data_IF_638043266457
#
_entry.id   IF_638043266457
#
_cell.length_a   1.000
_cell.length_b   1.000
_cell.length_c   1.000
_cell.angle_alpha   90.00
_cell.angle_beta   90.00
_cell.angle_gamma   90.00
#
_symmetry.space_group_name_H-M   'P 1'
#
loop_
_entity.id
_entity.type
_entity.pdbx_description
1 polymer ?
#
# COMPACT_ATOMS: atom_id res chain seq x y z
N UNK A 1 20.48 14.35 4.47
CA UNK A 1 19.33 14.90 3.76
C UNK A 1 18.87 14.09 2.24
N UNK A 2 17.74 13.40 2.50
CA UNK A 2 17.03 12.73 1.45
C UNK A 2 16.68 14.07 0.15
N UNK A 3 17.23 13.59 -1.32
CA UNK A 3 17.44 14.97 -1.55
C UNK A 3 16.11 14.85 -3.01
N UNK A 4 15.72 13.86 -2.94
CA UNK A 4 14.17 13.74 -4.00
C UNK A 4 13.57 12.24 -3.22
N UNK A 5 12.72 11.92 -3.84
CA UNK A 5 11.81 10.58 -3.39
C UNK A 5 12.36 9.37 -3.88
N UNK A 6 13.17 9.16 -5.22
CA UNK A 6 13.69 8.10 -5.15
C UNK A 6 14.71 7.22 -4.09
N UNK A 7 15.37 8.60 -3.19
CA UNK A 7 16.79 8.43 -1.72
C UNK A 7 15.79 8.00 -0.76
N UNK A 8 14.27 8.48 -0.86
CA UNK A 8 13.35 7.90 -0.05
C UNK A 8 12.35 6.46 -0.15
N UNK A 9 12.48 6.30 -1.08
CA UNK A 9 11.83 4.97 -1.50
C UNK A 9 12.88 4.14 -1.18
N UNK A 10 14.42 4.22 -1.42
CA UNK A 10 15.70 3.33 -1.03
C UNK A 10 15.69 2.89 0.43
N UNK A 11 15.49 4.17 0.85
CA UNK A 11 16.00 4.17 2.39
C UNK A 11 14.59 3.16 2.98
N UNK A 12 13.42 3.31 2.36
CA UNK A 12 12.45 2.80 2.95
C UNK A 12 12.65 0.77 2.52
N UNK A 13 12.98 0.72 1.17
CA UNK A 13 13.76 -0.56 0.59
C UNK A 13 14.20 -1.38 1.95
N UNK A 14 15.77 -0.70 1.89
CA UNK A 14 16.34 -1.04 3.10
C UNK A 14 16.16 -1.37 4.11
N UNK A 15 15.15 -0.53 4.71
CA UNK A 15 14.50 -0.99 6.30
C UNK A 15 13.59 -1.95 6.50
N UNK A 16 13.03 -2.64 5.23
CA UNK A 16 12.28 -3.85 5.09
C UNK A 16 10.63 -3.12 4.95
N UNK A 17 9.88 -4.23 4.88
CA UNK A 17 8.34 -3.48 4.42
C UNK A 17 7.89 -3.41 5.78
N UNK A 18 7.22 -2.31 6.24
CA UNK A 18 6.36 -1.74 7.32
C UNK A 18 5.25 -1.87 6.95
N UNK A 19 4.37 -3.05 8.32
CA UNK A 19 2.76 -2.73 8.24
C UNK A 19 2.23 -1.33 8.44
N UNK A 20 1.77 -0.86 7.88
CA UNK A 20 0.75 0.51 7.50
C UNK A 20 -0.89 0.10 7.80
N UNK A 21 -1.26 0.88 8.25
CA UNK A 21 -2.78 1.61 8.26
C UNK A 21 -3.22 2.39 7.37
N UNK A 22 -4.35 1.80 6.58
CA UNK A 22 -4.43 2.79 5.45
C UNK A 22 -6.71 2.90 5.66
N UNK A 23 -6.74 3.85 6.41
CA UNK A 23 -8.46 4.45 6.69
C UNK A 23 -9.41 4.40 5.39
N UNK A 24 -8.65 4.58 4.26
CA UNK A 24 -9.69 5.28 3.19
C UNK A 24 -8.96 4.12 2.20
N UNK A 25 -9.33 2.89 2.52
CA UNK A 25 -8.83 1.68 1.50
C UNK A 25 -10.10 1.53 0.55
N UNK A 26 -11.23 2.29 0.65
CA UNK A 26 -11.98 2.05 -0.44
C UNK A 26 -12.04 2.86 -1.56
N UNK A 27 -11.07 3.38 -1.99
CA UNK A 27 -10.42 3.97 -3.23
C UNK A 27 -9.51 3.37 -3.98
N UNK A 28 -9.71 4.07 -4.91
CA UNK A 28 -9.00 2.91 -6.83
C UNK A 28 -7.73 3.50 -6.61
N UNK A 29 -7.51 4.77 -6.37
CA UNK A 29 -6.20 5.15 -6.31
C UNK A 29 -4.86 4.94 -5.29
N UNK A 30 -5.67 4.41 -4.30
CA UNK A 30 -5.09 4.04 -2.87
C UNK A 30 -4.63 2.83 -2.79
N UNK A 31 -6.00 1.41 -3.58
CA UNK A 31 -5.28 0.43 -3.49
C UNK A 31 -4.11 0.02 -5.08
N UNK A 32 -4.36 0.92 -5.54
CA UNK A 32 -3.27 1.12 -6.61
C UNK A 32 -2.24 1.42 -6.46
N UNK A 33 -1.98 2.41 -5.33
CA UNK A 33 -0.59 2.87 -5.50
C UNK A 33 0.20 2.03 -4.47
N UNK A 34 -0.64 0.98 -3.07
CA UNK A 34 -0.67 0.03 -2.54
C UNK A 34 0.46 -1.22 -3.26
N UNK A 35 -0.48 -1.43 -4.55
CA UNK A 35 0.29 -2.74 -5.60
C UNK A 35 1.66 -2.09 -6.00
N UNK A 36 2.11 -0.52 -6.06
CA UNK A 36 3.25 -0.15 -6.40
C UNK A 36 4.27 0.24 -5.00
N UNK A 37 3.79 -0.21 -4.42
CA UNK A 37 4.23 0.00 -2.98
C UNK A 37 4.51 -1.38 -2.06
N UNK A 38 4.82 -2.37 -3.09
CA UNK A 38 4.19 -3.87 -2.61
C UNK A 38 5.72 -4.06 -1.74
N UNK A 39 6.71 -3.59 -2.69
CA UNK A 39 8.18 -4.08 -1.72
C UNK A 39 8.50 -3.18 -0.53
N UNK A 40 7.67 -2.57 -0.09
CA UNK A 40 8.30 -1.02 1.40
C UNK A 40 7.18 -1.14 2.29
N UNK A 41 5.77 -1.76 1.72
CA UNK A 41 4.61 -1.75 2.83
C UNK A 41 3.80 -2.85 2.71
N UNK A 42 3.37 -3.13 3.73
CA UNK A 42 2.49 -4.50 4.17
C UNK A 42 0.97 -3.71 4.46
N UNK A 43 0.06 -3.20 4.05
CA UNK A 43 -0.97 -2.64 4.40
C UNK A 43 -2.46 -3.13 5.27
N UNK A 44 -2.45 -2.81 6.13
CA UNK A 44 -4.04 -2.85 6.98
C UNK A 44 -4.90 -1.94 6.67
N UNK A 45 -5.70 -2.66 6.07
CA UNK A 45 -7.16 -1.92 5.44
C UNK A 45 -8.41 -1.91 5.74
N UNK A 46 -8.56 -0.72 6.34
CA UNK A 46 -9.88 -0.23 7.27
C UNK A 46 -10.86 0.62 6.43
N UNK A 47 -11.68 -0.06 6.53
CA UNK A 47 -13.01 0.73 6.25
C UNK A 47 -14.48 -0.50 6.10
N UNK A 48 -14.82 0.09 4.72
CA UNK A 48 -15.80 -1.07 4.26
C UNK A 48 -15.43 -2.10 3.60
N UNK A 49 -15.76 -3.63 3.86
CA UNK A 49 -15.79 -4.65 4.04
C UNK A 49 -15.51 -4.96 2.53
N UNK A 50 -16.99 -4.74 2.49
CA UNK A 50 -17.37 -5.21 0.69
C UNK A 50 -17.06 -5.05 -0.05
N UNK A 51 -16.68 -3.31 -0.12
CA UNK A 51 -16.16 -2.46 -1.09
C UNK A 51 -14.76 -2.56 -1.16
N UNK A 52 -14.03 -2.53 -0.56
CA UNK A 52 -12.54 -3.31 -0.42
C UNK A 52 -12.13 -4.12 -1.13
N UNK A 53 -12.65 -5.42 -0.33
CA UNK A 53 -12.98 -6.49 -1.27
C UNK A 53 -12.85 -6.41 -2.99
N UNK A 54 -14.06 -6.19 -3.08
CA UNK A 54 -14.22 -5.31 -4.75
C UNK A 54 -12.84 -5.12 -5.07
N UNK A 55 -12.73 -3.91 -4.77
CA UNK A 55 -11.44 -2.98 -5.13
C UNK A 55 -10.13 -3.91 -5.46
N UNK A 56 -9.74 -4.44 -4.47
CA UNK A 56 -8.93 -5.49 -3.92
C UNK A 56 -8.44 -6.54 -5.41
N UNK A 57 -9.92 -7.21 -5.33
CA UNK A 57 -9.85 -8.19 -6.45
C UNK A 57 -9.63 -7.96 -8.23
N UNK A 58 -10.61 -6.48 -8.34
CA UNK A 58 -10.32 -6.16 -10.16
C UNK A 58 -8.52 -5.71 -9.73
N UNK A 59 -7.82 -4.87 -8.53
CA UNK A 59 -6.77 -4.03 -8.48
C UNK A 59 -5.33 -5.71 -9.06
N UNK A 60 -6.11 -6.75 -8.22
CA UNK A 60 -5.12 -7.96 -7.99
C UNK A 60 -3.63 -7.62 -6.66
N UNK A 61 -4.42 -7.02 -6.20
CA UNK A 61 -3.14 -6.35 -4.58
C UNK A 61 -3.29 -8.09 -4.09
N UNK A 62 -1.99 -7.64 -3.98
CA UNK A 62 -0.81 -9.06 -3.29
C UNK A 62 -1.41 -9.24 -2.19
N UNK A 63 -0.48 -9.17 -1.17
CA UNK A 63 -0.49 -8.90 0.46
C UNK A 63 -0.79 -7.88 1.26
N UNK A 64 -2.09 -8.35 2.19
CA UNK A 64 -2.80 -7.17 3.03
C UNK A 64 -3.34 -7.71 3.85
N UNK A 65 -3.85 -6.95 5.00
CA UNK A 65 -4.63 -7.60 6.21
C UNK A 65 -6.03 -6.89 6.15
#
# INVERSE_FOLDING_TARGET
MLRDMNEVIDFAKNKGKKKIAVVEAASQPVIEGLKLASDIAFPVLIGNRDKIEKLVKEAKLGEFE
#
